data_IF_862944233910
#
_entry.id   IF_862944233910
#
_cell.length_a   1.000
_cell.length_b   1.000
_cell.length_c   1.000
_cell.angle_alpha   90.00
_cell.angle_beta   90.00
_cell.angle_gamma   90.00
#
_symmetry.space_group_name_H-M   'P 1'
#
loop_
_entity.id
_entity.type
_entity.pdbx_description
1 polymer ?
#
# COMPACT_ATOMS: atom_id res chain seq x y z
N UNK A 1 -0.63 22.69 -22.09
CA UNK A 1 -1.61 21.74 -21.67
C UNK A 1 -1.49 19.93 -22.04
N UNK A 2 -1.48 19.96 -23.31
CA UNK A 2 -1.32 18.52 -23.85
C UNK A 2 0.06 17.95 -23.48
N UNK A 3 1.31 18.42 -23.50
CA UNK A 3 2.18 18.04 -23.12
C UNK A 3 2.69 17.62 -21.88
N UNK A 4 1.82 18.43 -21.08
CA UNK A 4 1.89 17.48 -19.62
C UNK A 4 1.30 16.18 -18.82
N UNK A 5 0.20 16.44 -20.27
CA UNK A 5 -0.87 15.24 -19.81
C UNK A 5 0.02 13.99 -20.55
N UNK A 6 0.86 13.94 -21.73
CA UNK A 6 1.43 12.63 -21.85
C UNK A 6 2.22 12.64 -21.45
N UNK A 7 3.54 13.44 -20.75
CA UNK A 7 4.31 12.81 -19.69
C UNK A 7 3.89 12.46 -19.03
N UNK A 8 2.57 12.58 -17.85
CA UNK A 8 1.94 11.80 -16.79
C UNK A 8 1.67 10.61 -17.14
N UNK A 9 0.83 10.40 -18.93
CA UNK A 9 0.82 9.18 -19.16
C UNK A 9 1.87 7.95 -19.31
N UNK A 10 3.31 8.75 -19.24
CA UNK A 10 4.11 7.89 -20.49
C UNK A 10 4.52 6.62 -19.45
N UNK A 11 4.78 6.55 -17.94
CA UNK A 11 5.19 5.52 -17.49
C UNK A 11 4.22 5.01 -16.08
N UNK A 12 3.60 4.39 -16.54
CA UNK A 12 2.48 3.75 -15.42
C UNK A 12 2.28 2.50 -15.73
N UNK A 13 3.66 1.47 -15.95
CA UNK A 13 3.61 -0.06 -15.78
C UNK A 13 2.63 -0.68 -14.69
N UNK A 14 1.06 0.07 -14.65
CA UNK A 14 0.31 -0.86 -13.44
C UNK A 14 0.00 -1.95 -13.60
N UNK A 15 0.25 -2.61 -12.77
CA UNK A 15 -0.01 -4.24 -12.87
C UNK A 15 -1.30 -5.22 -12.97
N UNK A 16 -2.60 -3.53 -12.57
CA UNK A 16 -3.84 -4.44 -12.80
C UNK A 16 -3.88 -5.56 -11.66
N UNK A 17 -3.49 -5.30 -10.32
CA UNK A 17 -3.94 -6.24 -9.68
C UNK A 17 -5.01 -6.77 -9.14
N UNK A 18 -6.10 -7.90 -9.03
CA UNK A 18 -7.04 -7.51 -7.33
C UNK A 18 -6.64 -8.40 -6.84
N UNK A 19 -6.06 -7.66 -5.68
CA UNK A 19 -5.63 -7.84 -4.31
C UNK A 19 -6.52 -8.76 -3.46
N UNK A 20 -7.79 -8.59 -4.07
CA UNK A 20 -8.84 -9.79 -3.51
C UNK A 20 -8.68 -11.17 -3.65
N UNK A 21 -8.29 -11.22 -4.46
CA UNK A 21 -7.69 -13.22 -4.83
C UNK A 21 -6.57 -13.43 -4.25
N UNK A 22 -5.56 -12.42 -3.93
CA UNK A 22 -4.38 -12.98 -3.21
C UNK A 22 -4.14 -13.75 -1.55
N UNK A 23 -3.61 -14.03 -1.89
CA UNK A 23 -3.21 -14.53 0.02
C UNK A 23 -1.57 -14.14 -0.19
N UNK A 24 -1.21 -14.18 1.40
CA UNK A 24 0.45 -14.23 1.90
C UNK A 24 1.51 -14.72 1.12
N UNK A 25 2.14 -14.27 0.95
CA UNK A 25 3.39 -14.78 -0.09
C UNK A 25 4.67 -14.77 0.17
N UNK A 26 4.98 -14.22 1.35
CA UNK A 26 6.11 -13.77 1.88
C UNK A 26 5.90 -12.86 3.42
N UNK A 27 6.61 -13.63 4.32
CA UNK A 27 6.59 -13.10 5.90
C UNK A 27 6.90 -11.68 5.68
N UNK A 28 5.79 -11.01 6.87
CA UNK A 28 5.89 -9.57 7.09
C UNK A 28 6.88 -9.39 8.25
N UNK A 29 7.56 -8.31 7.76
CA UNK A 29 8.66 -8.32 8.61
C UNK A 29 8.89 -7.13 9.17
N UNK A 30 8.57 -6.37 8.92
CA UNK A 30 8.55 -4.66 9.30
C UNK A 30 7.18 -3.71 8.80
N UNK A 31 6.52 -3.30 9.91
CA UNK A 31 5.63 -2.91 9.79
C UNK A 31 6.07 -0.96 10.29
N UNK A 32 6.12 -0.35 9.27
CA UNK A 32 6.13 1.46 9.22
C UNK A 32 5.49 1.96 9.41
N UNK A 33 4.90 2.63 11.23
CA UNK A 33 3.68 3.30 11.33
C UNK A 33 3.79 4.62 11.62
N UNK A 34 4.92 5.07 10.47
CA UNK A 34 5.00 6.50 10.54
C UNK A 34 4.63 7.24 9.32
N UNK A 35 3.90 8.35 9.83
CA UNK A 35 3.11 9.55 8.98
C UNK A 35 3.22 10.08 7.82
N UNK A 36 3.02 10.48 6.82
CA UNK A 36 3.47 11.21 5.80
C UNK A 36 4.18 12.20 5.37
N UNK A 37 5.16 12.03 4.91
CA UNK A 37 6.61 13.64 5.62
C UNK A 37 7.19 12.97 6.48
N UNK A 38 7.66 11.95 7.29
CA UNK A 38 8.55 12.24 8.31
C UNK A 38 9.43 11.17 7.83
N UNK A 39 10.14 11.18 6.53
CA UNK A 39 11.26 10.71 6.37
C UNK A 39 10.71 9.11 5.80
N UNK A 40 9.33 8.50 5.58
CA UNK A 40 9.39 7.31 4.90
C UNK A 40 9.77 7.18 3.95
N UNK A 41 9.81 7.42 2.58
CA UNK A 41 11.05 7.63 1.77
C UNK A 41 12.10 7.30 1.61
N UNK A 42 13.11 7.84 2.24
CA UNK A 42 14.52 7.83 2.95
C UNK A 42 14.82 6.46 3.88
N UNK A 43 13.30 6.12 4.78
CA UNK A 43 13.31 4.98 5.45
C UNK A 43 13.39 3.52 4.47
N UNK A 44 12.04 3.88 3.27
CA UNK A 44 11.92 3.21 2.22
C UNK A 44 13.53 2.38 1.63
N UNK A 45 14.21 3.71 1.08
CA UNK A 45 15.44 3.54 0.13
C UNK A 45 16.27 2.24 1.25
N UNK A 46 16.55 2.98 2.29
CA UNK A 46 17.73 2.21 3.40
C UNK A 46 16.68 0.68 3.92
N UNK A 47 15.69 0.50 3.88
CA UNK A 47 15.05 -0.89 4.05
C UNK A 47 15.45 -2.01 2.59
N UNK A 48 15.22 -1.14 1.48
CA UNK A 48 15.59 -1.70 -0.19
C UNK A 48 17.14 -1.79 -0.24
N UNK A 49 18.30 -1.10 0.02
CA UNK A 49 19.40 -0.88 0.23
C UNK A 49 19.98 -2.32 1.06
N UNK A 50 19.26 -2.63 2.67
CA UNK A 50 19.24 -3.60 3.81
C UNK A 50 18.77 -5.21 2.91
N UNK A 51 18.13 -5.00 1.77
CA UNK A 51 17.83 -6.44 1.41
C UNK A 51 16.47 -6.87 1.54
N UNK A 52 15.51 -5.83 1.78
CA UNK A 52 14.42 -5.97 1.94
C UNK A 52 13.54 -5.94 0.80
N UNK A 53 12.80 -7.45 0.95
CA UNK A 53 12.11 -7.28 -1.09
C UNK A 53 10.43 -6.83 -0.31
N UNK A 54 10.01 -5.96 -1.90
CA UNK A 54 8.65 -5.67 -1.54
C UNK A 54 8.42 -4.29 -0.22
N UNK A 55 8.89 -3.44 -0.70
CA UNK A 55 8.54 -2.37 0.77
C UNK A 55 7.53 -1.41 0.05
N UNK A 56 6.25 -1.51 0.73
CA UNK A 56 5.08 -1.43 0.21
C UNK A 56 5.19 0.51 1.09
N UNK A 57 4.85 0.88 -0.35
CA UNK A 57 4.99 2.74 0.25
C UNK A 57 3.49 3.03 -0.37
N UNK A 58 2.56 4.33 0.36
CA UNK A 58 1.49 4.68 -0.12
C UNK A 58 1.58 5.41 -1.78
N UNK A 59 2.89 5.41 -2.14
CA UNK A 59 3.32 5.41 -3.60
C UNK A 59 2.80 4.67 -4.37
N UNK A 60 3.38 3.33 -3.90
CA UNK A 60 3.30 2.20 -4.88
C UNK A 60 1.61 2.04 -5.13
N UNK A 61 0.65 1.86 -4.02
CA UNK A 61 -0.37 2.16 -3.93
C UNK A 61 -1.38 2.87 -5.41
N UNK A 62 -0.61 4.25 -5.85
CA UNK A 62 -1.18 5.23 -6.86
C UNK A 62 -0.10 4.86 -8.01
N UNK A 63 1.10 4.42 -8.17
CA UNK A 63 2.09 4.13 -9.10
C UNK A 63 1.81 2.90 -9.89
N UNK A 64 1.72 2.09 -9.50
CA UNK A 64 2.18 0.25 -9.43
C UNK A 64 0.32 -0.61 -10.03
N UNK A 65 0.05 -0.29 -8.78
CA UNK A 65 -1.69 -0.80 -8.44
C UNK A 65 -2.52 -0.12 -7.68
N UNK A 66 -3.29 1.06 -8.85
CA UNK A 66 -4.08 1.88 -8.66
C UNK A 66 -5.44 1.04 -7.70
N UNK A 67 -5.72 -0.59 -8.03
CA UNK A 67 -6.72 -1.31 -7.57
C UNK A 67 -6.27 -1.18 -6.17
N UNK A 68 -5.44 -1.10 -5.67
CA UNK A 68 -5.09 -1.11 -3.92
C UNK A 68 -5.44 -0.10 -3.38
N UNK A 69 -6.03 1.34 -4.14
CA UNK A 69 -6.42 2.36 -3.51
C UNK A 69 -7.77 1.84 -3.37
N UNK A 70 -8.39 1.07 -4.08
CA UNK A 70 -9.97 0.67 -3.95
C UNK A 70 -9.96 -0.18 -2.69
N UNK A 71 -9.27 -1.46 -2.38
CA UNK A 71 -9.27 -1.95 -1.18
C UNK A 71 -8.73 -0.93 0.10
N UNK A 72 -7.72 -0.16 -0.03
CA UNK A 72 -7.38 0.68 1.16
C UNK A 72 -8.90 1.51 1.57
N UNK A 73 -9.83 2.07 0.31
CA UNK A 73 -11.10 2.51 0.23
C UNK A 73 -11.84 2.39 1.35
N UNK A 74 -12.22 1.18 0.75
CA UNK A 74 -12.86 -0.54 1.31
C UNK A 74 -12.67 -0.33 3.44
N UNK A 75 -11.47 -0.25 3.72
CA UNK A 75 -11.12 -0.48 4.74
C UNK A 75 -11.01 0.76 5.57
N UNK A 76 -10.84 1.99 4.91
CA UNK A 76 -11.34 3.07 5.79
C UNK A 76 -12.78 3.09 5.64
N UNK A 77 -13.73 3.00 5.00
CA UNK A 77 -15.27 3.06 5.19
C UNK A 77 -15.59 2.43 6.03
N UNK A 78 -14.73 0.82 6.27
CA UNK A 78 -15.40 -0.18 7.19
C UNK A 78 -15.16 0.51 8.73
N UNK A 79 -13.85 0.73 8.68
CA UNK A 79 -13.17 1.33 10.15
C UNK A 79 -14.17 2.82 10.56
N UNK A 80 -13.95 3.50 9.70
CA UNK A 80 -14.49 5.11 10.28
C UNK A 80 -16.46 4.88 9.74
N UNK A 81 -16.91 4.48 8.72
CA UNK A 81 -18.11 4.92 8.16
C UNK A 81 -18.80 3.97 8.61
N UNK A 82 -18.77 2.83 9.32
CA UNK A 82 -19.43 1.78 9.57
C UNK A 82 -19.85 0.63 8.41
N UNK A 83 -19.37 1.29 7.37
CA UNK A 83 -19.42 0.36 6.11
C UNK A 83 -18.35 -0.41 5.57
N UNK A 84 -20.06 -1.88 5.43
CA UNK A 84 -18.72 -2.96 5.29
C UNK A 84 -18.23 -4.05 6.31
N UNK A 85 -16.76 -4.96 5.93
CA UNK A 85 -16.51 -5.92 7.00
C UNK A 85 -15.22 -5.01 7.73
N UNK A 86 -15.18 -4.55 8.69
CA UNK A 86 -13.53 -4.00 9.28
C UNK A 86 -12.83 -5.44 8.48
N UNK A 87 -11.63 -4.98 8.45
CA UNK A 87 -10.15 -5.82 7.87
C UNK A 87 -9.54 -5.86 8.94
N UNK A 88 -9.62 -7.08 8.98
CA UNK A 88 -8.67 -7.69 9.50
C UNK A 88 -7.27 -8.98 8.70
N UNK A 89 -6.92 -9.50 9.58
CA UNK A 89 -5.38 -10.15 9.09
C UNK A 89 -5.73 -10.84 7.94
N UNK A 90 -6.58 -11.48 7.43
CA UNK A 90 -7.04 -11.70 6.07
C UNK A 90 -6.81 -10.78 4.85
N UNK A 91 -7.47 -9.74 4.85
CA UNK A 91 -7.67 -8.72 4.55
C UNK A 91 -6.47 -8.14 3.83
N UNK A 92 -5.96 -7.91 5.40
CA UNK A 92 -4.37 -7.35 4.91
C UNK A 92 -3.42 -8.45 4.51
N UNK A 93 -3.35 -9.73 4.26
CA UNK A 93 -3.18 -10.65 4.31
C UNK A 93 -3.24 -10.55 2.19
N UNK A 94 -4.38 -10.42 2.01
CA UNK A 94 -4.92 -10.19 0.71
C UNK A 94 -3.65 -8.40 -0.14
N UNK A 95 -4.12 -7.82 0.46
CA UNK A 95 -3.23 -6.22 0.34
C UNK A 95 -1.99 -6.67 0.23
N UNK A 96 -1.25 -6.82 1.16
CA UNK A 96 -0.19 -6.89 1.26
C UNK A 96 0.85 -7.78 1.48
N UNK A 97 0.24 -8.99 1.45
CA UNK A 97 0.64 -10.87 0.68
C UNK A 97 1.99 -10.63 0.15
N UNK A 98 2.11 -9.78 -0.49
CA UNK A 98 3.59 -9.88 -1.60
C UNK A 98 4.94 -8.89 -0.90
N UNK A 99 4.42 -8.39 0.69
CA UNK A 99 5.48 -7.11 0.90
C UNK A 99 6.22 -8.03 2.10
N UNK A 100 7.39 -7.80 2.45
CA UNK A 100 7.91 -8.07 3.39
C UNK A 100 8.07 -6.62 4.31
N UNK A 101 8.04 -5.84 4.10
CA UNK A 101 7.65 -4.08 5.04
C UNK A 101 6.56 -3.31 4.53
N UNK A 102 5.85 -2.93 5.26
CA UNK A 102 4.24 -2.08 5.02
C UNK A 102 4.50 -1.12 5.73
N UNK A 103 4.35 0.26 4.78
CA UNK A 103 3.91 1.75 5.34
C UNK A 103 2.73 1.34 5.76
N UNK A 104 1.80 1.27 6.67
CA UNK A 104 0.80 1.35 6.93
C UNK A 104 -0.19 2.78 7.10
N UNK A 105 -1.07 2.51 5.83
CA UNK A 105 -1.96 4.08 5.08
C UNK A 105 -3.22 4.12 6.24
N UNK A 106 -3.33 5.09 7.25
CA UNK A 106 -4.39 5.16 8.34
C UNK A 106 -3.65 5.39 9.76
N UNK A 107 -4.39 5.48 10.70
CA UNK A 107 -4.12 6.42 12.11
C UNK A 107 -4.27 5.55 12.65
N UNK A 108 -3.46 4.63 13.60
CA UNK A 108 -3.14 4.02 14.86
C UNK A 108 -4.34 4.54 15.75
N UNK A 109 -5.36 4.34 15.85
CA UNK A 109 -6.42 4.62 16.43
C UNK A 109 -6.66 3.14 17.85
N UNK A 110 -6.34 3.47 18.97
CA UNK A 110 -5.89 2.36 19.67
C UNK A 110 -7.24 2.10 20.53
N UNK A 111 -8.74 2.53 19.68
CA UNK A 111 -9.45 2.42 20.58
C UNK A 111 -10.26 0.34 19.94
#
# INVERSE_FOLDING_TARGET
>A
MERFNKAFRRNLNSTDIDRRYCVRQVPMKILMLGFPRTGTVSLTIALKRMGYNGVYHGMEALTNNPRDCEMWWDALRAKYDGKGKVFGRKEFDQLLGHCQVSKKIGDADPR
#
